data_IF_536831173081
#
_entry.id   IF_536831173081
#
_cell.length_a   1.000
_cell.length_b   1.000
_cell.length_c   1.000
_cell.angle_alpha   90.00
_cell.angle_beta   90.00
_cell.angle_gamma   90.00
#
_symmetry.space_group_name_H-M   'P 1'
#
loop_
_entity.id
_entity.type
_entity.pdbx_description
1 polymer ?
#
# COMPACT_ATOMS: atom_id res chain seq x y z
N UNK A 1 -22.72 17.98 1.12
CA UNK A 1 -22.04 16.46 1.30
C UNK A 1 -23.84 15.84 1.34
N UNK A 2 -24.08 14.42 0.39
CA UNK A 2 -25.12 13.50 0.89
C UNK A 2 -23.95 12.65 0.01
N UNK A 3 -23.66 11.72 0.65
CA UNK A 3 -24.25 10.13 1.07
C UNK A 3 -23.79 9.58 -0.50
N UNK A 4 -23.73 7.93 -0.06
CA UNK A 4 -23.88 6.81 0.93
C UNK A 4 -23.03 5.43 0.03
N UNK A 5 -22.66 4.77 1.14
CA UNK A 5 -22.60 3.39 1.21
C UNK A 5 -22.54 2.75 0.44
N UNK A 6 -21.79 1.73 -0.36
CA UNK A 6 -22.67 0.18 0.07
C UNK A 6 -21.13 -0.74 -0.79
N UNK A 7 -21.37 -1.63 0.43
CA UNK A 7 -20.41 -3.36 0.37
C UNK A 7 -21.03 -4.36 -0.46
N UNK A 8 -20.34 -5.19 -0.86
CA UNK A 8 -20.46 -6.58 -1.08
C UNK A 8 -18.98 -7.28 -1.44
N UNK A 9 -18.87 -8.26 -0.61
CA UNK A 9 -17.69 -9.42 -0.66
C UNK A 9 -17.74 -10.48 -1.85
N UNK A 10 -17.15 -10.71 -2.47
CA UNK A 10 -17.27 -12.28 -2.69
C UNK A 10 -16.10 -13.47 -2.49
N UNK A 11 -16.66 -14.52 -2.28
CA UNK A 11 -15.41 -15.29 -1.26
C UNK A 11 -14.75 -16.16 -2.31
N UNK A 12 -13.84 -16.56 -2.04
CA UNK A 12 -12.59 -17.51 -2.60
C UNK A 12 -12.97 -18.98 -2.55
N UNK A 13 -12.62 -19.62 -3.35
CA UNK A 13 -12.75 -21.04 -3.74
C UNK A 13 -12.49 -21.47 -5.03
N UNK A 14 -12.28 -22.65 -5.52
CA UNK A 14 -10.78 -23.20 -5.30
C UNK A 14 -10.34 -23.86 -6.73
N UNK A 15 -9.13 -24.49 -7.09
CA UNK A 15 -8.34 -25.39 -7.49
C UNK A 15 -8.76 -25.76 -9.08
N UNK A 16 -8.04 -26.48 -9.48
CA UNK A 16 -8.25 -27.04 -10.54
C UNK A 16 -7.02 -27.16 -12.02
N UNK A 17 -5.80 -26.68 -11.47
CA UNK A 17 -5.12 -27.62 -12.78
C UNK A 17 -5.04 -28.72 -13.55
N UNK A 18 -5.41 -29.18 -14.98
CA UNK A 18 -5.66 -30.43 -15.57
C UNK A 18 -5.56 -29.86 -17.10
N UNK A 19 -4.76 -30.25 -17.84
CA UNK A 19 -4.49 -29.72 -19.48
C UNK A 19 -5.31 -30.69 -19.99
N UNK A 20 -6.41 -30.13 -20.34
CA UNK A 20 -7.82 -30.99 -20.99
C UNK A 20 -7.49 -30.55 -22.60
N UNK A 21 -6.64 -31.12 -23.66
CA UNK A 21 -7.08 -31.39 -25.32
C UNK A 21 -8.37 -30.46 -24.95
N UNK A 22 -9.44 -29.53 -26.04
CA UNK A 22 -9.83 -29.34 -26.54
C UNK A 22 -10.95 -29.55 -27.06
N UNK A 23 -11.69 -31.09 -25.84
CA UNK A 23 -12.83 -31.65 -26.51
C UNK A 23 -13.79 -30.81 -25.72
N UNK A 24 -14.76 -30.67 -26.47
CA UNK A 24 -16.12 -30.23 -25.76
C UNK A 24 -16.27 -29.63 -24.90
N UNK A 25 -15.51 -28.53 -24.03
CA UNK A 25 -15.20 -28.20 -23.00
C UNK A 25 -16.11 -26.97 -23.49
N UNK A 26 -17.76 -26.99 -23.26
CA UNK A 26 -18.58 -26.00 -23.68
C UNK A 26 -18.22 -25.25 -25.35
N UNK A 27 -18.49 -25.83 -26.10
CA UNK A 27 -17.89 -24.87 -27.79
C UNK A 27 -18.61 -23.33 -27.44
N UNK A 28 -17.81 -22.06 -27.71
CA UNK A 28 -18.20 -21.49 -27.22
C UNK A 28 -19.70 -21.40 -28.56
N UNK A 29 -20.85 -20.26 -28.12
CA UNK A 29 -21.77 -20.09 -29.31
C UNK A 29 -21.28 -19.08 -30.08
N UNK A 30 -21.72 -19.05 -31.64
CA UNK A 30 -21.48 -18.30 -32.64
C UNK A 30 -21.47 -16.74 -32.07
N UNK A 31 -22.40 -16.81 -31.38
CA UNK A 31 -23.19 -15.51 -30.33
C UNK A 31 -21.49 -14.81 -29.90
N UNK A 32 -21.23 -15.32 -28.89
CA UNK A 32 -20.05 -15.29 -28.32
C UNK A 32 -18.99 -14.87 -29.00
N UNK A 33 -18.49 -16.02 -30.39
CA UNK A 33 -17.48 -16.13 -30.81
C UNK A 33 -17.36 -14.56 -31.33
N UNK A 34 -18.82 -13.91 -32.02
CA UNK A 34 -18.92 -12.82 -32.48
C UNK A 34 -18.56 -11.69 -31.72
N UNK A 35 -18.93 -11.62 -30.00
CA UNK A 35 -18.84 -10.68 -29.22
C UNK A 35 -17.32 -10.37 -29.18
N UNK A 36 -16.83 -11.50 -28.89
CA UNK A 36 -15.14 -11.93 -28.43
C UNK A 36 -14.24 -11.21 -29.78
N UNK A 37 -14.45 -11.35 -30.68
CA UNK A 37 -14.14 -11.34 -32.12
C UNK A 37 -14.28 -9.16 -32.50
N UNK A 38 -15.65 -9.29 -32.39
CA UNK A 38 -16.11 -7.50 -31.54
C UNK A 38 -15.05 -7.02 -30.63
N UNK A 39 -14.63 -7.28 -29.70
CA UNK A 39 -14.09 -7.18 -28.45
C UNK A 39 -12.57 -7.12 -28.62
N UNK A 40 -12.38 -8.02 -29.17
CA UNK A 40 -10.38 -7.88 -30.36
C UNK A 40 -10.09 -6.58 -30.86
N UNK A 41 -10.74 -6.53 -31.90
CA UNK A 41 -11.15 -5.89 -32.61
C UNK A 41 -10.83 -4.43 -32.57
N UNK A 42 -11.88 -4.11 -31.44
CA UNK A 42 -12.01 -2.36 -30.87
C UNK A 42 -10.36 -2.29 -29.74
N UNK A 43 -10.50 -3.80 -29.09
CA UNK A 43 -8.52 -3.52 -28.58
C UNK A 43 -7.58 -3.34 -28.99
N UNK A 44 -8.16 -3.20 -30.23
CA UNK A 44 -6.73 -3.53 -31.19
C UNK A 44 -5.59 -5.13 -31.04
N UNK A 45 -6.53 -6.01 -30.92
CA UNK A 45 -5.80 -6.97 -30.78
C UNK A 45 -5.26 -7.70 -32.25
N UNK A 46 -6.03 -7.34 -32.87
CA UNK A 46 -5.87 -7.87 -34.70
C UNK A 46 -6.81 -6.44 -34.94
N UNK A 47 -6.35 -6.74 -36.73
CA UNK A 47 -6.81 -5.68 -37.67
C UNK A 47 -7.50 -6.94 -39.15
N UNK A 48 -8.37 -6.24 -39.40
CA UNK A 48 -8.74 -6.74 -41.12
C UNK A 48 -8.14 -5.71 -42.20
N UNK A 49 -7.04 -6.12 -42.75
CA UNK A 49 -6.79 -5.06 -44.13
C UNK A 49 -5.04 -4.50 -44.49
N UNK A 50 -4.81 -4.32 -45.76
CA UNK A 50 -3.09 -4.22 -46.34
C UNK A 50 -2.47 -3.33 -45.62
N UNK A 51 -3.23 -2.36 -44.58
CA UNK A 51 -2.46 -1.23 -44.00
C UNK A 51 -1.93 -1.36 -42.63
N UNK A 52 -1.18 -1.59 -42.70
CA UNK A 52 0.08 -1.42 -41.58
C UNK A 52 -0.04 -3.05 -40.85
N UNK A 53 1.14 -3.77 -41.38
CA UNK A 53 0.88 -5.28 -40.71
C UNK A 53 2.95 -4.65 -39.81
N UNK A 54 3.27 -4.80 -38.60
CA UNK A 54 2.28 -5.48 -37.55
C UNK A 54 1.02 -4.15 -37.16
N UNK A 55 -0.05 -4.89 -36.38
CA UNK A 55 -1.13 -4.08 -35.95
C UNK A 55 -0.49 -2.52 -34.88
N UNK A 56 -0.90 -1.30 -35.35
CA UNK A 56 -0.47 -0.69 -34.17
C UNK A 56 -0.11 -0.97 -33.11
N UNK A 57 0.69 -1.40 -31.95
CA UNK A 57 0.19 -1.60 -30.93
C UNK A 57 -0.50 -0.28 -29.70
N UNK A 58 -1.18 -1.05 -28.88
CA UNK A 58 -1.78 -0.41 -27.80
C UNK A 58 -1.03 1.23 -26.73
N UNK A 59 -1.25 2.21 -27.16
CA UNK A 59 -0.30 3.01 -26.48
C UNK A 59 -0.67 2.89 -25.03
N UNK A 60 -0.31 2.39 -24.26
CA UNK A 60 -0.35 2.24 -22.86
C UNK A 60 0.04 3.44 -22.30
N UNK A 61 -0.94 3.94 -21.22
CA UNK A 61 -0.42 5.09 -20.57
C UNK A 61 0.57 4.82 -19.46
N UNK A 62 1.97 5.43 -19.92
CA UNK A 62 2.61 5.71 -18.46
C UNK A 62 2.53 6.85 -18.04
N UNK A 63 3.23 6.25 -16.42
CA UNK A 63 2.88 7.82 -15.58
C UNK A 63 4.02 8.70 -16.31
N UNK A 64 3.48 9.93 -16.34
CA UNK A 64 4.46 11.40 -16.61
C UNK A 64 5.81 11.34 -15.35
N UNK A 65 6.26 12.19 -16.05
CA UNK A 65 7.91 11.88 -15.40
C UNK A 65 7.17 13.00 -13.46
N UNK A 66 5.98 13.89 -14.26
CA UNK A 66 5.77 14.45 -12.91
C UNK A 66 5.45 13.32 -11.75
N UNK A 67 4.38 12.51 -12.18
CA UNK A 67 3.51 11.20 -11.41
C UNK A 67 4.62 10.62 -10.26
N UNK A 68 5.45 10.58 -11.42
CA UNK A 68 6.93 9.29 -10.83
C UNK A 68 7.45 10.43 -9.63
N UNK A 69 7.59 11.39 -10.28
CA UNK A 69 8.37 12.06 -8.92
C UNK A 69 7.98 12.14 -7.77
N UNK A 70 6.79 12.68 -8.14
CA UNK A 70 5.78 12.74 -6.22
C UNK A 70 5.40 11.02 -5.54
N UNK A 71 5.06 10.39 -6.88
CA UNK A 71 5.18 8.64 -5.75
C UNK A 71 6.63 8.61 -5.57
N UNK A 72 8.24 9.17 -5.81
CA UNK A 72 9.08 9.00 -5.17
C UNK A 72 9.07 9.55 -3.88
N UNK A 73 8.69 10.75 -3.67
CA UNK A 73 9.17 11.90 -3.28
C UNK A 73 8.36 11.11 -1.73
N UNK A 74 6.98 11.02 -2.15
CA UNK A 74 6.22 10.49 -1.12
C UNK A 74 6.36 9.05 -0.48
N UNK A 75 7.62 7.76 -1.23
CA UNK A 75 8.27 6.93 -1.05
C UNK A 75 9.49 7.35 0.11
N UNK A 76 10.01 8.17 -0.39
CA UNK A 76 11.00 8.70 0.93
C UNK A 76 10.57 9.58 1.96
N UNK A 77 9.56 10.16 1.94
CA UNK A 77 9.08 10.34 2.73
C UNK A 77 8.35 9.50 3.91
N UNK A 78 7.69 8.51 3.79
CA UNK A 78 7.00 7.48 3.89
C UNK A 78 8.03 6.51 4.63
N UNK A 79 9.45 6.61 4.49
CA UNK A 79 10.44 5.31 4.26
C UNK A 79 10.11 4.31 4.16
N UNK A 80 9.38 4.09 3.53
CA UNK A 80 9.01 3.00 2.47
C UNK A 80 10.24 2.29 1.89
N UNK A 81 11.71 3.32 1.50
CA UNK A 81 12.41 2.62 0.75
C UNK A 81 13.88 3.46 0.83
N UNK A 82 14.88 3.02 1.73
CA UNK A 82 16.29 3.87 1.65
C UNK A 82 17.07 3.82 0.33
N UNK A 83 18.29 4.19 0.03
CA UNK A 83 18.85 4.29 -0.96
C UNK A 83 20.38 3.80 -0.04
N UNK A 84 20.98 3.41 -0.65
CA UNK A 84 21.99 2.38 -0.45
C UNK A 84 22.10 0.98 0.32
N UNK A 85 22.99 0.15 0.46
CA UNK A 85 23.75 -0.71 0.80
C UNK A 85 23.92 -1.01 2.16
N UNK A 86 23.78 -0.18 3.14
CA UNK A 86 24.45 -0.17 4.25
C UNK A 86 23.02 -0.08 5.36
N UNK A 87 21.60 0.14 5.11
CA UNK A 87 20.26 0.38 5.37
C UNK A 87 19.08 -0.49 5.43
N UNK A 88 19.91 -2.03 5.46
CA UNK A 88 18.26 -3.07 5.48
C UNK A 88 18.79 -3.56 6.95
N UNK A 89 16.69 -3.68 7.45
CA UNK A 89 15.86 -3.21 7.22
C UNK A 89 15.91 -1.45 7.09
N UNK A 90 15.10 -1.15 6.24
CA UNK A 90 15.11 0.45 6.56
C UNK A 90 14.54 0.82 7.85
N UNK A 91 14.90 1.57 7.96
CA UNK A 91 15.24 2.61 9.32
C UNK A 91 13.61 3.23 9.39
N UNK A 92 12.70 2.78 9.67
CA UNK A 92 11.50 3.12 10.54
C UNK A 92 11.94 4.21 11.40
N UNK A 93 11.63 5.14 11.27
CA UNK A 93 11.52 6.83 11.84
C UNK A 93 11.56 6.24 13.50
N UNK A 94 12.55 6.74 13.94
CA UNK A 94 12.20 6.21 15.37
C UNK A 94 11.54 6.54 16.25
N UNK A 95 10.71 5.73 16.78
CA UNK A 95 9.39 6.09 17.71
C UNK A 95 10.11 7.62 18.45
N UNK A 96 8.86 8.59 18.94
CA UNK A 96 9.37 9.98 19.02
C UNK A 96 10.45 10.06 20.16
N UNK A 97 11.83 10.21 20.07
CA UNK A 97 12.42 10.34 21.04
C UNK A 97 12.33 10.85 22.60
N UNK A 98 12.22 9.57 23.35
CA UNK A 98 12.31 9.45 24.71
C UNK A 98 12.75 11.10 25.20
N UNK A 99 12.17 11.31 26.37
CA UNK A 99 12.33 12.41 27.32
C UNK A 99 13.71 13.00 26.78
N UNK A 100 14.69 13.93 26.92
CA UNK A 100 15.83 14.41 27.10
C UNK A 100 16.02 13.83 28.48
N UNK A 101 17.50 14.25 28.81
CA UNK A 101 18.54 13.89 30.39
C UNK A 101 17.48 14.78 31.45
N UNK A 102 18.05 16.41 30.16
CA UNK A 102 17.80 17.90 31.02
C UNK A 102 15.56 17.56 31.34
N UNK A 103 14.78 17.00 30.50
CA UNK A 103 13.40 16.86 31.08
C UNK A 103 13.08 15.93 31.91
N UNK A 104 13.85 15.10 31.88
CA UNK A 104 14.00 13.91 32.98
C UNK A 104 14.59 14.68 34.76
N UNK A 105 15.29 15.34 34.22
CA UNK A 105 16.10 16.26 35.72
C UNK A 105 15.00 17.50 36.29
N UNK A 106 14.35 18.39 35.28
CA UNK A 106 13.32 19.19 35.54
C UNK A 106 11.73 18.13 36.33
N UNK A 107 11.31 17.32 35.41
CA UNK A 107 10.33 16.61 35.79
C UNK A 107 10.43 15.89 37.28
N UNK A 108 11.86 15.07 37.63
CA UNK A 108 12.25 15.11 38.98
C UNK A 108 12.66 16.07 39.81
N UNK A 109 12.92 17.50 39.68
CA UNK A 109 12.70 18.44 40.56
C UNK A 109 11.61 18.65 40.43
N UNK A 110 10.90 19.09 40.00
CA UNK A 110 9.73 19.00 40.11
C UNK A 110 8.56 18.50 40.94
N UNK A 111 8.81 16.73 40.75
CA UNK A 111 8.55 15.97 41.69
C UNK A 111 8.87 15.95 43.41
N UNK A 112 10.08 16.23 43.45
CA UNK A 112 10.57 17.33 44.38
C UNK A 112 9.90 17.85 44.73
N UNK A 113 9.63 19.07 44.45
CA UNK A 113 9.29 20.36 44.80
C UNK A 113 7.62 20.24 45.41
N UNK A 114 7.36 19.17 44.44
CA UNK A 114 5.55 18.83 44.77
C UNK A 114 5.33 17.85 45.49
N UNK A 115 6.26 17.75 46.33
CA UNK A 115 6.60 16.07 47.51
C UNK A 115 5.76 15.28 47.03
N UNK A 116 6.05 14.64 45.40
CA UNK A 116 5.47 13.86 44.75
C UNK A 116 6.34 12.68 45.24
N UNK A 117 8.10 13.01 45.55
CA UNK A 117 8.60 12.52 45.68
C UNK A 117 10.17 12.82 46.75
N UNK A 118 10.41 11.75 47.79
CA UNK A 118 10.89 11.58 48.97
C UNK A 118 11.84 10.52 49.08
N UNK A 119 12.99 11.03 49.47
CA UNK A 119 13.86 9.79 49.97
C UNK A 119 14.23 10.01 51.34
N UNK A 120 14.01 8.69 51.84
CA UNK A 120 14.40 8.16 53.28
C UNK A 120 13.07 6.95 54.15
N UNK A 121 13.55 6.51 54.82
CA UNK A 121 12.79 5.65 55.94
C UNK A 121 11.03 5.98 56.57
N UNK A 122 11.06 7.36 56.06
CA UNK A 122 10.20 8.07 56.65
C UNK A 122 8.67 8.40 55.72
N UNK A 123 7.82 7.72 55.64
CA UNK A 123 6.84 7.31 55.00
C UNK A 123 6.41 7.29 53.88
N UNK A 124 6.71 5.91 53.06
CA UNK A 124 6.30 5.24 52.06
C UNK A 124 4.63 5.12 52.46
N UNK A 125 3.54 5.23 51.54
CA UNK A 125 3.45 5.80 50.36
C UNK A 125 3.18 7.65 50.84
N UNK A 126 3.54 8.52 49.51
CA UNK A 126 3.11 9.94 50.50
C UNK A 126 1.95 10.42 50.69
N UNK A 127 1.57 10.75 51.98
CA UNK A 127 0.22 11.28 52.04
C UNK A 127 0.17 12.95 50.98
N UNK A 128 -1.09 12.85 50.51
CA UNK A 128 -1.54 13.91 50.04
C UNK A 128 -2.10 14.56 51.15
N UNK A 129 -2.18 15.97 51.27
CA UNK A 129 -3.16 16.55 51.94
C UNK A 129 -3.78 17.70 51.38
#
# INVERSE_FOLDING_TARGET
MKTLTTTLLISLALAGAGAQAAGVEQAKSSAQVATELQQAKVSGQYTFGELDYPPALPQATSLSSQEVQAQLQQAKTSGEYTFGELQYPPVVAAPAAGKSRAEVQQELAQAKASGQYTFGELEYPPITR
#
